data_IF_952815627244
#
_entry.id   IF_952815627244
#
_cell.length_a   1.000
_cell.length_b   1.000
_cell.length_c   1.000
_cell.angle_alpha   90.00
_cell.angle_beta   90.00
_cell.angle_gamma   90.00
#
_symmetry.space_group_name_H-M   'P 1'
#
loop_
_entity.id
_entity.type
_entity.pdbx_description
1 polymer ?
#
# COMPACT_ATOMS: atom_id res chain seq x y z
N UNK A 1 -13.10 6.81 16.46
CA UNK A 1 -11.94 7.57 15.98
C UNK A 1 -11.37 8.48 16.97
N UNK A 2 -10.74 8.04 18.21
CA UNK A 2 -10.17 8.92 18.91
C UNK A 2 -8.90 9.49 18.28
N UNK A 3 -8.08 10.33 18.74
CA UNK A 3 -6.76 10.62 18.40
C UNK A 3 -6.29 11.25 16.94
N UNK A 4 -7.04 10.77 16.17
CA UNK A 4 -6.66 10.49 14.58
C UNK A 4 -6.11 12.58 14.37
N UNK A 5 -5.32 12.83 13.78
CA UNK A 5 -4.14 13.96 13.29
C UNK A 5 -4.03 14.66 14.97
N UNK A 6 -3.78 14.33 16.20
CA UNK A 6 -3.70 14.78 17.35
C UNK A 6 -1.93 14.79 17.46
N UNK A 7 -1.51 15.86 17.78
CA UNK A 7 -0.06 16.14 18.21
C UNK A 7 0.70 15.40 19.39
N UNK A 8 1.59 14.44 18.83
CA UNK A 8 2.87 13.80 19.77
C UNK A 8 3.55 15.21 20.13
N UNK A 9 4.19 15.72 21.43
CA UNK A 9 5.08 17.04 21.64
C UNK A 9 5.76 16.01 22.68
N UNK A 10 6.61 16.59 22.22
CA UNK A 10 8.11 16.04 23.20
C UNK A 10 8.32 17.26 24.47
N UNK A 11 8.92 16.91 25.21
CA UNK A 11 9.08 17.52 26.95
C UNK A 11 9.71 19.35 26.93
N UNK A 12 10.45 19.24 25.61
CA UNK A 12 10.82 20.55 24.91
C UNK A 12 9.72 21.58 24.04
N UNK A 13 8.94 21.11 24.07
CA UNK A 13 7.56 21.61 23.24
C UNK A 13 7.57 21.57 21.74
N UNK A 14 8.82 20.35 21.36
CA UNK A 14 8.44 20.33 19.93
C UNK A 14 7.74 18.94 18.99
N UNK A 15 6.81 19.44 18.29
CA UNK A 15 6.50 18.42 17.44
C UNK A 15 6.97 16.96 16.94
N UNK A 16 7.00 15.91 17.56
CA UNK A 16 7.65 14.67 17.09
C UNK A 16 6.66 14.09 16.68
N UNK A 17 5.41 14.11 16.17
CA UNK A 17 4.91 12.98 15.75
C UNK A 17 3.18 13.40 15.49
N UNK A 18 2.63 12.75 14.87
CA UNK A 18 1.09 13.12 14.65
C UNK A 18 0.27 11.43 14.52
N UNK A 19 -0.80 12.08 15.42
CA UNK A 19 -1.71 10.66 15.74
C UNK A 19 -2.31 9.97 14.69
N UNK A 20 -2.28 8.61 14.16
CA UNK A 20 -2.79 8.07 13.29
C UNK A 20 -3.91 7.44 13.28
N UNK A 21 -3.38 6.02 14.36
CA UNK A 21 -3.82 4.67 14.61
C UNK A 21 -4.08 4.68 16.09
N UNK A 22 -5.29 4.37 16.44
CA UNK A 22 -4.99 3.44 18.12
C UNK A 22 -5.26 1.98 17.49
N UNK A 23 -4.81 1.50 18.12
CA UNK A 23 -4.36 -0.50 18.76
C UNK A 23 -5.21 -0.68 19.91
N UNK A 24 -5.89 -1.37 19.67
CA UNK A 24 -6.36 -2.10 21.02
C UNK A 24 -5.64 -3.61 21.60
N UNK A 25 -4.60 -3.58 20.58
CA UNK A 25 -4.14 -4.88 21.25
C UNK A 25 -2.31 -4.86 20.80
N UNK A 26 -1.63 -4.58 21.16
CA UNK A 26 -0.32 -4.27 21.16
C UNK A 26 0.02 -5.67 21.21
N UNK A 27 1.44 -5.43 20.19
CA UNK A 27 2.10 -7.21 19.79
C UNK A 27 2.46 -7.75 21.05
N UNK A 28 2.87 -7.40 22.16
CA UNK A 28 3.05 -8.32 23.41
C UNK A 28 2.34 -9.54 23.75
N UNK A 29 2.17 -10.40 23.15
CA UNK A 29 1.17 -11.66 23.98
C UNK A 29 1.00 -11.86 25.34
N UNK A 30 -0.15 -11.36 25.39
CA UNK A 30 -0.78 -11.75 26.67
C UNK A 30 -0.74 -10.24 27.01
N UNK A 31 -0.43 -9.07 26.77
CA UNK A 31 -1.62 -7.82 27.19
C UNK A 31 -2.16 -6.90 26.42
N UNK A 32 -3.36 -6.74 26.90
CA UNK A 32 -3.84 -5.83 25.95
C UNK A 32 -4.51 -4.05 26.31
N UNK A 33 -2.76 -4.12 26.31
CA UNK A 33 -2.17 -2.93 26.69
C UNK A 33 -2.86 -1.96 25.00
N UNK A 34 -4.16 -0.79 25.15
CA UNK A 34 -3.92 -0.16 24.14
C UNK A 34 -3.00 0.64 23.67
N UNK A 35 -2.24 0.86 22.35
CA UNK A 35 -1.40 1.64 21.97
C UNK A 35 -1.86 2.72 21.30
N UNK A 36 -1.34 4.01 20.95
CA UNK A 36 -1.43 4.91 19.97
C UNK A 36 0.08 4.63 19.08
N UNK A 37 -0.58 4.89 17.80
CA UNK A 37 0.39 4.86 16.55
C UNK A 37 0.57 6.63 16.37
N UNK A 38 2.11 7.11 16.30
CA UNK A 38 1.96 8.33 15.78
C UNK A 38 3.09 7.94 14.58
N UNK A 39 2.85 8.90 13.39
CA UNK A 39 4.07 9.07 12.12
C UNK A 39 4.54 9.76 12.72
N UNK A 40 5.76 9.52 12.86
CA UNK A 40 7.23 10.36 12.88
C UNK A 40 7.12 11.72 11.91
N UNK A 41 7.18 13.04 12.62
CA UNK A 41 6.78 14.71 12.51
C UNK A 41 8.24 14.88 11.20
N UNK A 42 9.21 14.00 10.92
CA UNK A 42 10.71 14.01 10.24
C UNK A 42 10.20 13.35 8.65
N UNK A 43 8.94 12.83 8.42
CA UNK A 43 8.69 12.36 7.48
C UNK A 43 7.65 13.14 6.47
N UNK A 44 6.98 14.54 7.58
CA UNK A 44 6.31 14.94 6.86
C UNK A 44 6.90 16.44 6.03
N UNK A 45 8.09 16.79 6.66
CA UNK A 45 9.15 17.71 6.32
C UNK A 45 9.53 17.84 5.24
N UNK A 46 9.12 16.71 4.29
CA UNK A 46 10.10 16.62 2.73
C UNK A 46 8.88 16.91 1.55
N UNK A 47 8.08 16.88 1.96
CA UNK A 47 6.86 16.61 1.13
C UNK A 47 5.85 18.00 1.69
N UNK A 48 5.88 18.17 3.05
CA UNK A 48 4.77 19.92 3.56
C UNK A 48 4.46 20.58 2.31
N UNK A 49 5.91 21.24 1.10
CA UNK A 49 6.02 22.21 0.23
C UNK A 49 5.14 22.00 -0.35
N UNK A 50 5.37 20.45 -1.26
CA UNK A 50 4.43 19.98 -1.81
C UNK A 50 3.31 19.65 -2.06
N UNK A 51 2.74 19.57 -0.56
CA UNK A 51 1.19 19.22 -0.02
C UNK A 51 0.41 20.81 0.24
N UNK A 52 1.20 22.02 0.56
CA UNK A 52 0.90 23.07 0.23
C UNK A 52 0.27 23.48 -1.13
N UNK A 53 1.35 23.34 -2.13
CA UNK A 53 1.00 23.80 -3.02
C UNK A 53 0.48 23.21 -4.05
N UNK A 54 0.14 21.76 -4.10
CA UNK A 54 -0.51 20.87 -5.23
C UNK A 54 -1.08 19.87 -4.69
N UNK A 55 -1.39 19.95 -3.26
CA UNK A 55 -2.62 18.70 -2.42
C UNK A 55 -1.38 17.43 -2.52
N UNK A 56 -0.47 17.20 -3.09
CA UNK A 56 0.05 15.67 -3.02
C UNK A 56 1.88 16.02 -2.97
N UNK A 57 2.05 14.89 -2.85
CA UNK A 57 3.47 14.84 -2.70
C UNK A 57 4.02 14.93 -4.29
N UNK A 58 5.11 15.48 -4.66
CA UNK A 58 5.91 15.80 -6.07
C UNK A 58 6.88 14.39 -6.40
N UNK A 59 7.25 13.97 -5.34
CA UNK A 59 7.91 12.69 -5.69
C UNK A 59 7.76 11.26 -6.38
N UNK A 60 8.25 10.06 -6.99
CA UNK A 60 7.86 9.43 -8.01
C UNK A 60 6.67 8.92 -6.92
N UNK A 61 5.92 8.51 -8.22
CA UNK A 61 4.75 7.96 -7.88
C UNK A 61 4.89 6.30 -7.36
N UNK A 62 4.43 5.43 -5.98
CA UNK A 62 4.52 4.00 -6.08
C UNK A 62 3.78 3.55 -7.18
N UNK A 63 4.19 2.37 -7.68
CA UNK A 63 3.78 1.05 -8.77
C UNK A 63 2.37 1.12 -8.11
N UNK A 64 1.27 0.90 -8.90
CA UNK A 64 -0.30 0.71 -8.31
C UNK A 64 -0.37 -0.51 -9.47
N UNK A 65 -1.02 -1.42 -8.77
CA UNK A 65 -1.21 -2.62 -10.33
C UNK A 65 -3.12 -2.71 -9.71
N UNK A 66 -3.88 -1.96 -9.47
CA UNK A 66 -5.11 -1.86 -8.88
C UNK A 66 -5.63 -3.29 -8.49
N UNK A 67 -5.15 -4.09 -7.37
CA UNK A 67 -5.38 -5.30 -6.39
C UNK A 67 -5.64 -4.70 -4.91
N UNK A 68 -7.06 -5.25 -4.92
CA UNK A 68 -6.95 -5.12 -3.23
C UNK A 68 -7.32 -6.86 -3.07
N UNK A 69 -5.78 -6.57 -1.66
CA UNK A 69 -6.20 -8.55 -0.94
C UNK A 69 -6.21 -8.68 -0.15
N UNK A 70 -6.80 -9.66 0.52
CA UNK A 70 -6.93 -9.79 2.47
C UNK A 70 -5.84 -10.65 2.66
N UNK A 71 -5.47 -10.73 3.93
CA UNK A 71 -4.25 -11.09 4.52
C UNK A 71 -5.00 -12.27 4.96
N UNK A 72 -5.33 -13.82 4.58
CA UNK A 72 -6.22 -15.32 5.02
C UNK A 72 -5.07 -16.24 5.26
N UNK A 73 -4.86 -16.39 7.07
CA UNK A 73 -3.84 -17.67 7.02
C UNK A 73 -2.19 -17.57 6.55
N UNK A 74 -1.37 -16.54 6.05
CA UNK A 74 -0.48 -16.02 5.46
C UNK A 74 -0.70 -16.32 4.03
N UNK A 75 -1.59 -16.16 3.74
CA UNK A 75 -1.86 -15.55 1.75
C UNK A 75 -2.49 -14.41 2.00
N UNK A 76 -2.31 -14.31 0.36
CA UNK A 76 -3.08 -12.56 -0.07
C UNK A 76 -3.78 -13.45 -0.78
N UNK A 77 -5.39 -13.39 -0.45
CA UNK A 77 -6.36 -13.53 -1.24
C UNK A 77 -7.14 -12.24 -1.63
N UNK A 78 -6.96 -12.17 -3.28
CA UNK A 78 -7.59 -10.90 -4.27
C UNK A 78 -8.43 -10.99 -3.96
N UNK A 79 -9.18 -10.17 -3.48
CA UNK A 79 -10.73 -9.58 -2.85
C UNK A 79 -11.55 -9.07 -4.16
N UNK A 80 -10.69 -7.90 -4.61
CA UNK A 80 -11.72 -7.26 -5.90
C UNK A 80 -9.93 -6.57 -7.03
N UNK A 81 -10.56 -6.54 -8.28
CA UNK A 81 -9.29 -6.07 -9.35
C UNK A 81 -10.21 -4.93 -9.71
N UNK A 82 -9.64 -3.71 -9.60
CA UNK A 82 -9.82 -2.11 -10.46
C UNK A 82 -10.02 -2.29 -11.94
N UNK A 83 -10.98 -2.49 -12.38
CA UNK A 83 -12.12 -2.66 -13.70
C UNK A 83 -10.60 -1.69 -14.76
N UNK A 84 -10.22 -2.39 -16.25
CA UNK A 84 -9.14 -1.85 -16.77
C UNK A 84 -8.09 -1.54 -16.19
N UNK A 85 -7.60 -1.81 -14.87
CA UNK A 85 -6.35 -1.51 -14.21
C UNK A 85 -5.64 -2.56 -14.72
N UNK A 86 -4.32 -2.06 -14.15
CA UNK A 86 -2.79 -2.81 -14.65
C UNK A 86 -3.18 -4.77 -14.38
N UNK A 87 -3.80 -5.22 -12.80
CA UNK A 87 -3.50 -6.32 -13.27
C UNK A 87 -4.91 -7.05 -13.65
N UNK A 88 -5.91 -6.38 -13.67
CA UNK A 88 -7.57 -6.61 -14.58
C UNK A 88 -7.10 -6.81 -16.20
N UNK A 89 -5.70 -5.94 -16.88
CA UNK A 89 -4.92 -5.88 -18.21
C UNK A 89 -4.46 -7.28 -17.85
N UNK A 90 -3.56 -7.69 -17.04
CA UNK A 90 -2.92 -9.10 -16.83
C UNK A 90 -3.49 -10.21 -16.96
N UNK A 91 -4.97 -9.80 -16.86
CA UNK A 91 -5.88 -11.41 -16.64
C UNK A 91 -6.16 -11.83 -14.90
N UNK A 92 -5.70 -11.01 -13.90
CA UNK A 92 -5.85 -11.12 -12.69
C UNK A 92 -7.39 -11.15 -12.18
N UNK A 93 -7.83 -12.06 -10.84
CA UNK A 93 -9.61 -11.92 -11.25
C UNK A 93 -9.44 -11.74 -9.30
N UNK A 94 -10.68 -11.47 -8.89
CA UNK A 94 -11.32 -12.05 -7.40
C UNK A 94 -11.05 -13.65 -7.54
N UNK A 95 -10.68 -13.95 -6.22
CA UNK A 95 -10.45 -15.17 -6.01
C UNK A 95 -8.72 -15.69 -6.10
N UNK A 96 -8.20 -14.83 -6.92
CA UNK A 96 -6.81 -15.47 -7.04
C UNK A 96 -5.93 -15.33 -5.74
N UNK A 97 -4.94 -16.30 -6.02
CA UNK A 97 -4.18 -15.80 -4.58
C UNK A 97 -2.68 -15.41 -4.82
N UNK A 98 -2.06 -14.29 -4.43
CA UNK A 98 -0.84 -13.54 -4.52
C UNK A 98 0.13 -14.43 -3.89
N UNK A 99 0.96 -14.87 -4.82
CA UNK A 99 2.17 -15.74 -3.88
C UNK A 99 3.53 -15.73 -4.02
N UNK A 100 4.00 -14.96 -4.65
CA UNK A 100 4.84 -14.07 -5.19
C UNK A 100 5.31 -12.62 -5.77
N UNK A 101 6.58 -11.90 -5.78
CA UNK A 101 7.13 -11.02 -6.46
C UNK A 101 8.16 -11.57 -6.83
N UNK A 102 8.21 -11.39 -8.70
CA UNK A 102 9.37 -12.19 -9.25
C UNK A 102 9.77 -13.48 -8.44
N UNK A 103 11.38 -13.38 -7.98
CA UNK A 103 11.72 -14.63 -7.36
C UNK A 103 10.85 -14.71 -6.05
N UNK A 104 10.50 -14.24 -5.42
CA UNK A 104 10.09 -13.68 -4.12
C UNK A 104 8.70 -14.46 -3.56
N UNK A 105 8.59 -15.02 -2.21
CA UNK A 105 7.97 -15.36 -1.76
C UNK A 105 7.30 -14.10 -0.98
N UNK A 106 5.62 -13.70 -0.79
CA UNK A 106 4.67 -12.76 -0.30
C UNK A 106 4.04 -13.46 0.49
N UNK A 107 3.90 -13.09 1.94
CA UNK A 107 2.91 -13.90 2.66
C UNK A 107 1.71 -12.59 3.43
N UNK A 108 2.58 -11.49 3.30
CA UNK A 108 1.77 -10.40 4.07
C UNK A 108 1.89 -9.07 3.26
N UNK A 109 0.92 -8.40 3.41
CA UNK A 109 1.09 -6.61 2.60
C UNK A 109 2.19 -5.66 2.88
N UNK A 110 2.82 -5.81 3.62
CA UNK A 110 3.79 -5.56 4.31
C UNK A 110 5.49 -5.47 3.24
N UNK A 111 5.11 -7.40 2.61
CA UNK A 111 5.66 -7.82 2.25
C UNK A 111 5.44 -7.71 1.15
N UNK A 112 4.24 -7.62 0.20
CA UNK A 112 3.92 -6.99 -1.23
C UNK A 112 3.98 -5.91 -1.71
N UNK A 113 3.71 -4.91 -0.71
CA UNK A 113 4.16 -3.48 -1.04
C UNK A 113 5.92 -3.20 -0.57
N UNK A 114 6.22 -3.47 0.07
CA UNK A 114 8.24 -3.61 -0.07
C UNK A 114 8.57 -3.89 -1.13
N UNK A 115 8.32 -5.09 -2.11
CA UNK A 115 8.81 -6.00 -3.25
C UNK A 115 8.63 -5.05 -4.14
N UNK A 116 7.12 -5.18 -4.28
CA UNK A 116 6.33 -3.95 -5.50
C UNK A 116 6.95 -2.42 -5.67
N UNK A 117 7.11 -1.78 -4.27
CA UNK A 117 7.90 -0.38 -4.05
C UNK A 117 9.13 -0.72 -4.22
N UNK A 118 10.04 -1.83 -4.03
CA UNK A 118 11.41 -1.78 -4.61
C UNK A 118 11.85 -1.89 -5.82
N UNK A 119 10.92 -2.28 -6.72
CA UNK A 119 11.17 -2.39 -8.03
C UNK A 119 11.72 -1.42 -9.11
N UNK A 120 11.05 -0.26 -8.03
CA UNK A 120 10.92 1.29 -8.78
C UNK A 120 10.06 2.25 -8.69
N UNK A 121 9.46 3.75 -9.41
CA UNK A 121 8.42 4.18 -9.64
C UNK A 121 7.59 3.87 -11.04
N UNK A 122 6.12 4.21 -10.29
CA UNK A 122 5.11 3.88 -11.09
C UNK A 122 5.15 3.90 -12.84
N UNK A 123 5.13 2.74 -13.86
CA UNK A 123 5.30 2.57 -15.01
C UNK A 123 6.37 1.49 -15.08
N UNK A 124 6.53 0.58 -13.76
CA UNK A 124 7.83 -0.41 -13.95
C UNK A 124 6.90 -1.77 -13.91
N UNK A 125 7.69 -2.61 -14.80
CA UNK A 125 6.83 -4.20 -14.79
C UNK A 125 6.92 -4.88 -13.30
N UNK A 126 5.64 -5.28 -13.02
CA UNK A 126 5.90 -5.78 -11.74
C UNK A 126 5.57 -7.94 -12.65
N UNK A 127 6.80 -8.66 -12.42
CA UNK A 127 6.46 -9.46 -12.31
C UNK A 127 5.56 -10.64 -10.87
N UNK A 128 4.19 -10.64 -11.39
CA UNK A 128 3.50 -11.63 -10.17
C UNK A 128 3.32 -12.82 -10.34
N UNK A 129 3.73 -13.59 -9.17
CA UNK A 129 3.15 -15.23 -9.54
C UNK A 129 2.20 -14.70 -8.61
N UNK A 130 0.93 -15.42 -9.44
CA UNK A 130 -0.63 -16.16 -8.41
C UNK A 130 -0.98 -17.14 -8.93
N UNK A 131 -1.36 -17.86 -7.75
CA UNK A 131 -1.89 -18.79 -7.68
C UNK A 131 -3.42 -18.84 -8.18
N UNK A 132 -4.01 -19.54 -9.50
CA UNK A 132 -5.33 -18.96 -10.17
C UNK A 132 -6.01 -20.92 -10.63
N UNK A 133 -6.41 -21.13 -9.45
CA UNK A 133 -7.54 -22.27 -9.96
C UNK A 133 -6.89 -23.25 -9.67
N UNK A 134 -5.56 -24.30 -9.53
CA UNK A 134 -4.82 -25.22 -9.26
C UNK A 134 -2.95 -25.30 -9.66
N UNK A 135 -3.09 -24.31 -10.61
CA UNK A 135 -1.95 -23.68 -11.03
C UNK A 135 -1.31 -22.47 -10.88
N UNK A 136 -0.25 -22.42 -10.82
CA UNK A 136 0.85 -21.03 -10.42
C UNK A 136 1.03 -20.19 -11.89
N UNK A 137 0.36 -19.12 -11.89
CA UNK A 137 0.99 -18.29 -13.10
C UNK A 137 1.82 -17.38 -12.49
N UNK A 138 3.08 -16.54 -13.92
CA UNK A 138 3.37 -15.51 -13.95
C UNK A 138 3.25 -14.92 -14.56
N UNK A 139 2.46 -13.40 -14.10
CA UNK A 139 2.07 -12.64 -14.78
C UNK A 139 3.03 -11.08 -14.67
N UNK A 140 3.33 -10.44 -15.89
CA UNK A 140 4.12 -9.29 -16.21
C UNK A 140 3.28 -7.99 -16.11
N UNK A 141 2.94 -7.52 -14.73
CA UNK A 141 1.85 -6.59 -14.58
C UNK A 141 2.40 -4.75 -14.70
N UNK A 142 2.25 -4.21 -15.89
CA UNK A 142 2.73 -3.03 -16.22
C UNK A 142 2.20 -1.94 -14.93
N UNK A 143 2.86 -1.75 -13.52
CA UNK A 143 2.39 -0.54 -13.15
C UNK A 143 2.01 0.79 -13.37
N UNK A 144 0.75 1.68 -12.72
CA UNK A 144 0.86 3.06 -13.06
C UNK A 144 0.71 3.78 -11.97
N UNK A 145 0.66 5.04 -12.01
CA UNK A 145 0.29 5.72 -11.13
C UNK A 145 -1.11 5.65 -11.25
N UNK A 146 -1.67 5.51 -9.86
CA UNK A 146 -2.75 5.35 -8.78
C UNK A 146 -3.99 6.35 -9.46
N UNK A 147 -3.10 8.09 -9.29
CA UNK A 147 -3.62 8.97 -10.04
C UNK A 147 -4.47 8.71 -11.54
N UNK A 148 -3.54 8.27 -12.13
CA UNK A 148 -4.19 8.18 -13.55
C UNK A 148 -5.25 7.42 -14.02
N UNK A 149 -5.92 6.46 -13.40
CA UNK A 149 -6.37 5.58 -12.99
C UNK A 149 -7.66 6.48 -12.76
N UNK A 150 -7.88 6.81 -11.60
CA UNK A 150 -8.93 8.13 -10.78
C UNK A 150 -9.35 9.37 -11.55
N UNK A 151 -8.18 9.64 -12.86
CA UNK A 151 -8.32 10.78 -13.43
C UNK A 151 -9.63 10.47 -14.55
N UNK A 152 -10.95 11.66 -14.31
CA UNK A 152 -12.16 11.30 -14.98
C UNK A 152 -10.82 11.35 -16.86
N UNK A 153 -11.83 10.59 -17.40
CA UNK A 153 -11.60 10.40 -18.88
C UNK A 153 -12.85 11.56 -19.44
N UNK A 154 -11.82 12.15 -20.34
CA UNK A 154 -12.09 13.26 -21.07
C UNK A 154 -13.07 12.56 -21.92
N UNK A 155 -14.85 12.63 -22.11
CA UNK A 155 -15.72 12.33 -22.60
C UNK A 155 -15.61 13.31 -24.11
N UNK A 156 -15.18 13.29 -24.97
CA UNK A 156 -15.39 14.22 -26.08
C UNK A 156 -17.03 13.47 -27.22
#
# INVERSE_FOLDING_TARGET
MQWAGAALVSREGKLVGIGSLYVRETQERGSEIPGNMFVPIDLLKPILADLIEKGRRSGPARPWLGLATEELHGHLLVTRVSPEGPADRAGVRSGDIVVGVGADAVKSHEELYRRVWGLGAAGVEVPLRILQGAGVRELRVRSIDRFQYFREKPIY
#
